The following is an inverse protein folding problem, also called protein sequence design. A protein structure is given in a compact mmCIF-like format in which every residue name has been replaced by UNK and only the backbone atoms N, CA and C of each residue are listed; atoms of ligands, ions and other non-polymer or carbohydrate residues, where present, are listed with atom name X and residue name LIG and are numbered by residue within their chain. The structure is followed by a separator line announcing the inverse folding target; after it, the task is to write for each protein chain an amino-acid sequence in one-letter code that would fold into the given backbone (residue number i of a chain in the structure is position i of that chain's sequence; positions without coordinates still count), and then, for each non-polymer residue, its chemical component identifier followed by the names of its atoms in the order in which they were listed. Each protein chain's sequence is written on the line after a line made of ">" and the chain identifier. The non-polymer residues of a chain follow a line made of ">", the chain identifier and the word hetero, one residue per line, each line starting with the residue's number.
data_IF_345779947518
#
_entry.id   IF_345779947518
#
_cell.length_a   1.000
_cell.length_b   1.000
_cell.length_c   1.000
_cell.angle_alpha   90.00
_cell.angle_beta   90.00
_cell.angle_gamma   90.00
#
_symmetry.space_group_name_H-M   'P 1'
#
loop_
_entity.id
_entity.type
_entity.pdbx_description
1 polymer ?
#
# COMPACT_ATOMS: atom_id res chain seq x y z
N UNK A 1 -25.68 36.71 57.49
CA UNK A 1 -24.38 36.92 57.74
C UNK A 1 -24.08 35.66 58.36
N UNK A 2 -23.31 34.67 56.55
CA UNK A 2 -22.16 33.57 57.49
C UNK A 2 -21.66 33.90 56.16
N UNK A 3 -19.82 33.36 56.29
CA UNK A 3 -19.06 33.70 55.38
C UNK A 3 -18.56 32.52 55.04
N UNK A 4 -18.34 31.72 53.70
CA UNK A 4 -17.51 30.70 53.56
C UNK A 4 -16.35 30.75 52.68
N UNK A 5 -15.49 30.57 52.88
CA UNK A 5 -13.73 30.69 52.62
C UNK A 5 -13.42 29.68 51.26
N UNK A 6 -12.57 30.96 50.87
CA UNK A 6 -11.77 30.37 49.29
C UNK A 6 -11.23 29.26 49.68
N UNK A 7 -10.86 28.18 49.05
CA UNK A 7 -9.80 27.19 49.12
C UNK A 7 -9.74 27.23 47.51
N UNK A 8 -8.34 28.13 47.46
CA UNK A 8 -7.67 28.35 46.59
C UNK A 8 -6.35 26.98 45.87
N UNK A 9 -7.26 26.29 44.93
CA UNK A 9 -6.30 24.73 44.43
C UNK A 9 -5.63 25.46 43.29
N UNK A 10 -4.19 25.45 43.56
CA UNK A 10 -3.20 25.47 42.85
C UNK A 10 -3.10 25.10 41.97
N UNK A 11 -3.51 24.32 40.73
CA UNK A 11 -2.59 23.55 40.28
C UNK A 11 -1.89 23.51 39.15
N UNK A 12 -0.55 23.27 39.82
CA UNK A 12 0.63 23.13 39.19
C UNK A 12 0.53 22.39 38.28
N UNK A 13 1.38 23.12 36.95
CA UNK A 13 1.17 22.76 35.25
C UNK A 13 2.23 21.61 35.61
N UNK A 14 1.92 20.43 34.97
CA UNK A 14 2.25 19.32 34.18
C UNK A 14 2.61 19.05 33.21
N UNK A 15 4.01 19.80 32.99
CA UNK A 15 4.17 19.52 31.61
C UNK A 15 5.05 17.99 30.91
N UNK A 16 3.69 17.63 30.59
CA UNK A 16 3.24 15.96 30.16
C UNK A 16 4.40 16.15 29.00
N UNK A 17 4.95 14.96 28.52
CA UNK A 17 5.83 14.48 27.78
C UNK A 17 5.06 14.74 26.33
N UNK A 18 5.59 15.71 25.49
CA UNK A 18 4.80 15.94 24.08
C UNK A 18 4.47 14.46 23.08
N UNK A 19 3.55 13.84 23.80
CA UNK A 19 2.72 12.64 23.17
C UNK A 19 2.88 13.16 21.81
N UNK A 20 4.15 12.51 21.02
CA UNK A 20 3.22 12.73 19.60
C UNK A 20 2.14 11.85 18.70
N UNK A 21 1.01 12.55 18.40
CA UNK A 21 -0.15 12.12 17.82
C UNK A 21 0.06 10.67 17.69
N UNK A 22 -0.14 9.58 18.06
CA UNK A 22 -0.43 8.58 17.17
C UNK A 22 -0.56 8.43 15.61
N UNK A 23 0.37 7.66 14.87
CA UNK A 23 0.33 8.41 13.49
C UNK A 23 -1.45 7.84 12.86
N UNK A 24 -2.01 8.67 12.26
CA UNK A 24 -2.96 8.52 11.86
C UNK A 24 -3.39 7.36 11.20
N UNK A 25 -3.99 6.55 11.75
CA UNK A 25 -4.10 5.24 11.17
C UNK A 25 -4.89 5.39 9.64
N UNK A 26 -4.53 5.63 8.96
CA UNK A 26 -5.31 5.68 7.44
C UNK A 26 -6.09 4.71 7.50
N UNK A 27 -7.90 4.89 7.77
CA UNK A 27 -8.58 3.66 7.75
C UNK A 27 -8.46 2.81 6.76
N UNK A 28 -8.90 1.67 6.83
CA UNK A 28 -8.94 0.91 5.72
C UNK A 28 -9.89 1.33 4.17
N UNK A 29 -9.46 1.39 3.57
CA UNK A 29 -10.40 1.72 2.24
C UNK A 29 -9.88 0.53 0.93
N UNK A 30 -11.20 0.81 0.18
CA UNK A 30 -11.42 -0.05 -0.69
C UNK A 30 -11.16 0.78 -2.03
N UNK A 31 -10.31 0.52 -3.18
CA UNK A 31 -9.43 0.96 -4.17
C UNK A 31 -10.60 0.13 -5.64
N UNK A 32 -11.07 0.98 -6.44
CA UNK A 32 -11.27 0.75 -7.58
C UNK A 32 -11.11 1.34 -8.93
N UNK A 33 -11.06 2.68 -8.94
CA UNK A 33 -10.53 3.59 -9.47
C UNK A 33 -9.17 4.51 -9.27
N UNK A 34 -8.11 4.30 -8.92
CA UNK A 34 -7.17 5.05 -8.35
C UNK A 34 -6.88 6.23 -9.45
N UNK A 35 -6.05 7.24 -9.04
CA UNK A 35 -5.78 8.48 -9.95
C UNK A 35 -4.73 7.69 -10.30
N UNK A 36 -4.04 7.82 -11.50
CA UNK A 36 -3.20 7.79 -11.80
C UNK A 36 -1.70 8.13 -11.39
N UNK A 37 -1.43 9.07 -10.77
CA UNK A 37 -0.04 9.48 -9.71
C UNK A 37 -0.66 9.07 -8.39
N UNK A 38 -1.28 8.06 -7.95
CA UNK A 38 -1.71 7.80 -7.00
C UNK A 38 -0.64 5.73 -6.63
N UNK A 39 0.00 6.25 -5.38
CA UNK A 39 0.70 5.03 -5.46
C UNK A 39 -0.27 3.46 -5.73
N UNK A 40 -1.64 3.78 -5.75
CA UNK A 40 -2.50 2.60 -5.83
C UNK A 40 -2.68 2.52 -7.43
N UNK A 41 -1.80 3.06 -7.94
CA UNK A 41 -2.38 3.44 -9.38
C UNK A 41 -1.48 1.99 -10.48
N UNK A 42 -0.36 1.82 -9.67
CA UNK A 42 0.55 -0.08 -10.49
C UNK A 42 -0.47 -0.82 -10.01
N UNK A 43 -0.65 -1.06 -8.67
CA UNK A 43 -1.12 -2.14 -8.06
C UNK A 43 -2.78 -2.31 -8.77
N UNK A 44 -3.65 -1.31 -9.21
CA UNK A 44 -4.38 -1.49 -9.92
C UNK A 44 -4.07 -2.28 -11.40
N UNK A 45 -2.88 -1.25 -11.78
CA UNK A 45 -2.45 -1.88 -13.50
C UNK A 45 -1.83 -3.67 -13.33
N UNK A 46 -1.59 -3.46 -12.53
CA UNK A 46 -0.73 -5.19 -12.19
C UNK A 46 -2.26 -6.09 -11.95
N UNK A 47 -3.13 -5.93 -11.22
CA UNK A 47 -4.45 -6.98 -10.98
C UNK A 47 -4.97 -6.34 -12.14
N UNK A 48 -5.08 -5.58 -13.12
CA UNK A 48 -6.20 -5.37 -14.16
C UNK A 48 -5.27 -6.11 -15.10
N UNK A 49 -3.85 -6.77 -15.16
CA UNK A 49 -3.35 -7.03 -16.21
C UNK A 49 -3.09 -8.74 -15.71
N UNK A 50 -3.82 -9.09 -14.36
CA UNK A 50 -3.76 -10.39 -14.28
C UNK A 50 -4.94 -11.01 -14.40
N UNK A 51 -6.01 -10.14 -14.27
CA UNK A 51 -7.23 -10.32 -14.69
C UNK A 51 -7.57 -10.87 -16.12
N UNK A 52 -7.27 -10.11 -17.10
CA UNK A 52 -6.46 -9.96 -18.81
C UNK A 52 -5.79 -11.20 -18.94
N UNK A 53 -4.69 -11.08 -17.85
CA UNK A 53 -3.75 -12.80 -18.25
C UNK A 53 -2.54 -11.61 -19.02
N UNK A 54 -2.55 -10.35 -19.29
CA UNK A 54 -1.45 -9.39 -19.97
C UNK A 54 -0.29 -9.40 -19.61
N UNK A 55 0.38 -9.81 -19.90
CA UNK A 55 2.16 -9.97 -19.39
C UNK A 55 2.67 -8.58 -19.65
N UNK A 56 2.93 -7.64 -20.75
CA UNK A 56 3.01 -6.75 -20.97
C UNK A 56 2.62 -5.60 -20.18
N UNK A 57 1.36 -5.35 -19.98
CA UNK A 57 0.33 -4.61 -19.46
C UNK A 57 1.38 -5.16 -17.81
N UNK A 58 1.57 -5.92 -17.34
CA UNK A 58 2.06 -5.96 -15.82
C UNK A 58 3.54 -5.25 -15.69
N UNK A 59 3.95 -5.60 -17.07
CA UNK A 59 5.74 -4.93 -16.97
C UNK A 59 5.46 -3.16 -17.56
N UNK A 60 4.69 -2.81 -17.53
CA UNK A 60 3.98 -1.20 -17.15
C UNK A 60 4.47 -1.39 -15.57
N UNK A 61 3.55 -1.51 -14.74
CA UNK A 61 3.02 -1.53 -13.97
C UNK A 61 4.59 -1.92 -13.01
N UNK A 62 5.57 -2.56 -12.67
CA UNK A 62 6.63 -2.55 -12.56
C UNK A 62 8.46 -1.93 -12.63
N UNK A 63 8.97 -1.94 -11.65
CA UNK A 63 9.89 -1.06 -11.53
C UNK A 63 10.95 -1.91 -12.39
N UNK A 64 11.58 -0.96 -13.85
CA UNK A 64 12.54 -1.95 -14.38
C UNK A 64 14.39 -1.99 -13.51
N UNK A 65 14.12 -2.10 -12.04
CA UNK A 65 15.34 -1.95 -11.56
C UNK A 65 16.28 -3.29 -11.48
N UNK A 66 16.51 -4.48 -12.59
CA UNK A 66 17.22 -4.93 -12.71
C UNK A 66 18.42 -4.97 -13.31
N UNK A 67 19.33 -5.18 -12.45
CA UNK A 67 20.82 -5.07 -13.29
C UNK A 67 21.06 -6.49 -13.27
N UNK A 68 21.22 -6.89 -14.43
CA UNK A 68 21.82 -8.04 -15.58
C UNK A 68 21.50 -7.81 -17.27
N UNK A 69 21.64 -8.76 -17.13
CA UNK A 69 22.09 -9.39 -18.90
C UNK A 69 20.27 -8.96 -19.51
N UNK A 70 20.17 -8.82 -20.71
CA UNK A 70 18.42 -8.27 -21.09
C UNK A 70 17.55 -9.90 -20.76
N UNK A 71 18.43 -11.20 -21.13
CA UNK A 71 18.04 -12.53 -20.84
C UNK A 71 17.75 -12.77 -19.09
N UNK A 72 18.23 -12.42 -18.44
CA UNK A 72 18.67 -12.88 -16.81
C UNK A 72 16.69 -11.61 -16.34
N UNK A 73 16.87 -10.87 -16.94
CA UNK A 73 15.67 -9.65 -16.45
C UNK A 73 14.34 -10.58 -16.82
N UNK A 74 14.21 -10.56 -18.28
CA UNK A 74 13.44 -11.51 -18.88
C UNK A 74 12.95 -12.33 -18.14
N UNK A 75 13.57 -13.63 -17.61
CA UNK A 75 13.45 -14.80 -17.05
C UNK A 75 12.89 -14.77 -15.38
N UNK A 76 13.56 -13.34 -14.83
CA UNK A 76 12.89 -13.09 -13.57
C UNK A 76 11.39 -12.22 -13.81
N UNK A 77 11.37 -11.24 -14.66
CA UNK A 77 10.38 -10.82 -15.24
C UNK A 77 8.88 -11.99 -14.97
N UNK A 78 9.30 -12.91 -15.86
CA UNK A 78 8.55 -13.92 -15.84
C UNK A 78 8.16 -14.74 -14.85
N UNK A 79 9.13 -15.13 -13.80
CA UNK A 79 9.02 -15.60 -12.60
C UNK A 79 8.04 -15.06 -11.81
N UNK A 80 8.51 -13.80 -11.36
CA UNK A 80 7.57 -13.11 -10.48
C UNK A 80 6.54 -12.54 -11.25
N UNK A 81 5.40 -12.67 -12.33
CA UNK A 81 4.60 -12.46 -12.59
C UNK A 81 3.98 -14.03 -12.69
N UNK A 82 4.20 -15.02 -12.81
CA UNK A 82 3.70 -16.34 -12.40
C UNK A 82 3.49 -16.46 -11.09
N UNK A 83 4.25 -16.36 -10.20
CA UNK A 83 4.35 -15.78 -8.91
C UNK A 83 2.87 -15.24 -8.37
N UNK A 84 2.97 -13.89 -9.28
CA UNK A 84 1.64 -12.63 -8.74
C UNK A 84 0.26 -13.47 -9.03
N UNK A 85 0.35 -14.13 -10.13
CA UNK A 85 -0.26 -14.62 -10.84
C UNK A 85 -1.29 -15.95 -9.95
N UNK A 86 0.38 -16.66 -8.96
CA UNK A 86 -0.65 -17.36 -7.90
C UNK A 86 -1.68 -16.85 -6.60
N UNK A 87 -1.12 -15.53 -6.67
CA UNK A 87 -1.36 -14.53 -5.76
C UNK A 87 -2.78 -13.96 -5.77
N UNK A 88 -2.72 -12.98 -6.60
CA UNK A 88 -3.51 -11.94 -7.39
C UNK A 88 -5.06 -12.47 -6.65
N UNK A 89 -5.75 -13.59 -6.97
CA UNK A 89 -6.74 -13.48 -6.35
C UNK A 89 -7.04 -13.22 -4.26
N UNK A 90 -6.13 -13.42 -3.65
CA UNK A 90 -6.00 -12.91 -2.40
C UNK A 90 -6.18 -11.63 -2.66
N UNK A 91 -5.93 -10.51 -3.58
CA UNK A 91 -5.93 -8.93 -3.39
C UNK A 91 -7.52 -8.67 -3.62
N UNK A 92 -8.20 -9.52 -4.59
CA UNK A 92 -9.69 -9.25 -5.11
C UNK A 92 -10.52 -8.87 -4.22
N UNK A 93 -11.60 -8.23 -4.20
CA UNK A 93 -13.07 -8.16 -3.64
C UNK A 93 -13.49 -7.99 -4.27
N UNK A 94 -14.34 -9.12 -4.44
CA UNK A 94 -15.46 -9.30 -5.22
C UNK A 94 -15.63 -10.05 -6.39
N UNK A 95 -16.47 -9.77 -7.96
CA UNK A 95 -16.29 -10.63 -8.59
C UNK A 95 -15.16 -9.69 -9.85
N UNK A 96 -14.88 -10.78 -10.39
CA UNK A 96 -13.76 -10.57 -11.61
C UNK A 96 -14.15 -10.18 -12.93
N UNK A 97 -15.16 -9.82 -13.08
CA UNK A 97 -16.22 -9.54 -14.56
C UNK A 97 -15.70 -7.74 -14.60
N UNK A 98 -15.30 -6.71 -13.76
CA UNK A 98 -14.81 -5.90 -13.64
C UNK A 98 -13.43 -5.44 -13.43
N UNK A 99 -13.66 -3.61 -13.26
CA UNK A 99 -12.51 -3.17 -12.40
C UNK A 99 -11.81 -3.73 -11.81
N UNK A 100 -10.62 -4.02 -11.48
CA UNK A 100 -10.15 -4.20 -9.83
C UNK A 100 -10.49 -3.78 -8.72
N UNK A 101 -11.13 -4.47 -8.21
CA UNK A 101 -11.61 -3.57 -6.64
C UNK A 101 -10.28 -4.62 -5.65
N UNK A 102 -9.44 -3.63 -4.91
CA UNK A 102 -8.59 -4.13 -3.69
C UNK A 102 -8.77 -3.10 -2.10
N UNK A 103 -8.15 -4.04 -1.75
CA UNK A 103 -8.54 -2.96 -0.08
C UNK A 103 -6.92 -2.67 0.18
N UNK A 104 -6.80 -1.31 0.65
CA UNK A 104 -5.83 -0.45 1.16
C UNK A 104 -5.97 -0.67 2.83
N UNK A 105 -5.07 -0.83 3.39
CA UNK A 105 -5.09 -0.71 4.62
C UNK A 105 -3.90 0.45 5.68
N UNK A 106 -3.27 1.04 4.83
CA UNK A 106 -2.42 1.51 5.01
C UNK A 106 -0.96 2.36 4.28
N UNK A 107 -0.43 3.38 4.23
CA UNK A 107 0.80 3.59 3.50
C UNK A 107 1.94 3.53 4.71
N UNK A 108 2.73 3.45 4.32
CA UNK A 108 3.87 3.89 4.71
C UNK A 108 5.62 3.87 4.06
N UNK A 109 5.82 5.81 4.33
CA UNK A 109 6.79 6.34 3.42
C UNK A 109 8.12 5.63 4.26
N UNK A 110 8.99 4.96 3.21
CA UNK A 110 10.41 4.33 3.73
C UNK A 110 11.13 5.01 3.36
N UNK A 111 11.55 6.14 2.58
CA UNK A 111 12.38 7.32 2.02
C UNK A 111 11.43 8.19 0.82
N UNK A 112 12.30 8.93 0.41
CA UNK A 112 11.64 10.20 -0.64
C UNK A 112 11.26 9.52 -1.99
N UNK A 113 11.70 8.19 -1.99
CA UNK A 113 11.45 8.07 -3.47
C UNK A 113 10.66 6.43 -3.08
N UNK A 114 10.72 6.26 -1.91
CA UNK A 114 10.12 5.08 -1.92
C UNK A 114 8.92 4.76 -0.84
N UNK A 115 7.58 3.42 -0.87
CA UNK A 115 7.10 3.53 0.18
C UNK A 115 6.12 1.80 -0.24
N UNK A 116 5.67 1.80 0.81
CA UNK A 116 5.10 0.38 0.95
C UNK A 116 3.30 0.62 1.13
N UNK A 117 2.47 0.07 0.09
CA UNK A 117 1.09 0.05 0.21
C UNK A 117 0.71 -0.94 1.34
N UNK A 118 0.03 -0.90 2.58
CA UNK A 118 -0.54 -2.45 2.96
C UNK A 118 -2.06 -3.26 2.01
N UNK A 119 -1.59 -4.06 1.48
CA UNK A 119 -2.90 -4.32 0.99
C UNK A 119 -3.64 -5.61 1.77
N UNK A 120 -5.16 -5.67 2.47
CA UNK A 120 -5.59 -6.95 2.87
C UNK A 120 -5.55 -7.93 1.72
N UNK A 121 -5.31 -8.79 2.60
CA UNK A 121 -6.04 -10.58 2.23
C UNK A 121 -7.39 -10.51 2.25
N UNK A 122 -8.12 -10.45 1.23
CA UNK A 122 -9.38 -11.02 1.20
C UNK A 122 -10.14 -12.26 1.29
N UNK A 123 -9.03 -13.53 1.36
CA UNK A 123 -9.04 -14.75 1.47
C UNK A 123 -9.08 -15.26 2.42
N UNK A 124 -8.13 -14.55 3.04
CA UNK A 124 -7.54 -14.62 4.83
C UNK A 124 -7.56 -13.40 5.39
N UNK A 125 -8.67 -13.11 6.04
CA UNK A 125 -8.78 -11.08 6.37
C UNK A 125 -8.38 -11.33 7.59
N UNK A 126 -7.42 -12.61 8.25
CA UNK A 126 -6.99 -12.07 9.93
C UNK A 126 -5.71 -12.18 9.85
N UNK A 127 -5.36 -12.57 8.50
CA UNK A 127 -3.62 -12.34 8.32
C UNK A 127 -3.44 -10.63 8.44
N UNK A 128 -1.78 -10.64 8.03
CA UNK A 128 -1.32 -9.18 8.38
C UNK A 128 -1.53 -8.94 6.82
N UNK A 129 -1.72 -7.78 6.91
CA UNK A 129 -1.65 -7.18 5.42
C UNK A 129 -0.01 -7.00 4.33
N UNK A 130 -0.48 -7.37 3.00
CA UNK A 130 0.60 -7.78 1.97
C UNK A 130 1.43 -6.17 1.79
N UNK A 131 3.02 -6.25 2.49
CA UNK A 131 3.34 -5.06 2.19
C UNK A 131 3.73 -4.94 0.55
N UNK A 132 3.30 -3.89 -0.22
CA UNK A 132 3.80 -3.42 -1.58
C UNK A 132 4.74 -2.54 -1.83
N UNK A 133 5.68 -3.12 -2.28
CA UNK A 133 6.68 -1.73 -2.21
C UNK A 133 6.87 -0.94 -3.70
N UNK A 134 6.97 0.15 -3.32
CA UNK A 134 6.50 0.71 -4.50
C UNK A 134 7.85 1.62 -4.17
N UNK A 135 8.90 2.30 -5.78
CA UNK A 135 9.55 3.37 -6.07
C UNK A 135 9.30 4.39 -7.02
N UNK A 136 9.50 5.40 -7.10
CA UNK A 136 9.58 6.45 -8.06
C UNK A 136 9.98 6.17 -9.34
N UNK A 137 9.50 6.52 -10.11
CA UNK A 137 10.14 6.17 -11.76
C UNK A 137 9.60 7.40 -12.78
N UNK A 138 10.58 8.18 -12.44
CA UNK A 138 10.44 9.67 -13.15
C UNK A 138 9.25 10.33 -12.47
N UNK A 139 7.76 10.42 -12.39
CA UNK A 139 6.96 11.58 -11.75
C UNK A 139 6.05 9.92 -11.36
N UNK A 140 5.87 8.52 -11.89
CA UNK A 140 4.85 7.53 -11.35
C UNK A 140 5.78 6.64 -10.35
N UNK A 141 4.48 5.98 -9.87
CA UNK A 141 5.46 4.88 -8.91
C UNK A 141 4.99 3.67 -9.61
N UNK A 142 5.91 2.58 -9.19
CA UNK A 142 5.86 1.12 -9.70
C UNK A 142 6.27 0.36 -8.55
N UNK A 143 5.79 -0.52 -8.88
CA UNK A 143 6.08 -1.74 -8.16
C UNK A 143 7.42 -2.53 -8.10
N UNK A 144 8.34 -2.38 -7.10
CA UNK A 144 9.17 -3.14 -6.99
C UNK A 144 9.15 -4.71 -6.80
N UNK A 145 9.56 -5.36 -7.98
CA UNK A 145 9.75 -6.86 -8.57
C UNK A 145 10.05 -7.80 -7.08
N UNK A 146 9.19 -8.33 -6.90
CA UNK A 146 9.49 -9.15 -5.23
C UNK A 146 8.19 -8.78 -4.30
N UNK A 147 7.66 -7.79 -4.83
CA UNK A 147 6.67 -6.93 -3.17
C UNK A 147 5.47 -7.08 -3.59
N UNK A 148 5.32 -8.65 -4.34
CA UNK A 148 3.65 -8.61 -4.04
C UNK A 148 3.60 -10.38 -4.04
#
# INVERSE_FOLDING_TARGET
>A
MTWFVAVSLTLMGLDGPSLRPPPQQEGERTVSDPSPESPEAPIALALTAAMAGDFDLYLGAVHPEHKGSDDERTDRQIYEWKRFLAQYDWYLTGDRSGAPRFVVTSHRKDGPRVMRVFLRDQVHPERMPVPVRLKRHGKEWKIVVSSL
#
